data_IF_105261777924
#
_entry.id   IF_105261777924
#
_cell.length_a   1.000
_cell.length_b   1.000
_cell.length_c   1.000
_cell.angle_alpha   90.00
_cell.angle_beta   90.00
_cell.angle_gamma   90.00
#
_symmetry.space_group_name_H-M   'P 1'
#
loop_
_entity.id
_entity.type
_entity.pdbx_description
1 polymer ?
#
# COMPACT_ATOMS: atom_id res chain seq x y z
N UNK A 1 24.26 -4.55 23.18
CA UNK A 1 24.19 -5.66 23.25
C UNK A 1 22.57 -5.59 22.15
N UNK A 2 22.06 -4.63 22.64
CA UNK A 2 20.81 -4.17 21.63
C UNK A 2 20.38 -3.62 20.39
N UNK A 3 21.50 -3.23 19.65
CA UNK A 3 22.14 -2.41 18.74
C UNK A 3 22.14 -3.32 17.90
N UNK A 4 23.25 -4.31 18.02
CA UNK A 4 23.82 -5.77 17.74
C UNK A 4 22.83 -6.61 16.99
N UNK A 5 21.61 -6.84 17.62
CA UNK A 5 20.74 -7.58 17.54
C UNK A 5 19.87 -7.11 16.58
N UNK A 6 19.48 -6.22 16.36
CA UNK A 6 18.63 -4.77 15.18
C UNK A 6 19.41 -4.79 13.91
N UNK A 7 20.57 -5.21 13.93
CA UNK A 7 21.39 -4.96 12.48
C UNK A 7 21.46 -6.41 12.08
N UNK A 8 21.65 -7.31 12.77
CA UNK A 8 21.58 -9.36 12.47
C UNK A 8 20.04 -9.58 12.05
N UNK A 9 19.14 -9.49 12.54
CA UNK A 9 17.48 -9.94 11.76
C UNK A 9 17.60 -9.85 10.74
N UNK A 10 17.77 -8.35 10.00
CA UNK A 10 17.43 -8.50 8.40
C UNK A 10 18.69 -9.36 7.46
N UNK A 11 19.56 -9.83 8.22
CA UNK A 11 20.73 -10.33 7.83
C UNK A 11 20.26 -11.90 7.41
N UNK A 12 20.14 -12.19 8.88
CA UNK A 12 19.39 -13.80 8.76
C UNK A 12 18.77 -14.15 8.32
N UNK A 13 17.19 -12.95 8.26
CA UNK A 13 15.95 -13.07 7.43
C UNK A 13 16.87 -13.16 6.11
N UNK A 14 17.44 -12.76 5.32
CA UNK A 14 18.09 -12.72 3.78
C UNK A 14 18.88 -14.12 3.82
N UNK A 15 19.67 -14.20 4.66
CA UNK A 15 20.22 -15.79 4.58
C UNK A 15 19.08 -17.30 4.57
N UNK A 16 18.27 -16.81 5.29
CA UNK A 16 16.76 -17.86 5.45
C UNK A 16 16.26 -18.27 4.15
N UNK A 17 15.94 -17.25 3.37
CA UNK A 17 15.44 -16.97 2.35
C UNK A 17 16.41 -17.91 0.87
N UNK A 18 17.61 -17.63 1.15
CA UNK A 18 18.57 -17.83 0.28
C UNK A 18 18.30 -19.63 0.07
N UNK A 19 18.35 -20.66 1.61
CA UNK A 19 18.98 -21.59 1.86
C UNK A 19 17.28 -22.58 1.25
N UNK A 20 15.58 -21.63 1.40
CA UNK A 20 15.04 -22.47 0.51
C UNK A 20 14.82 -22.51 -0.66
N UNK A 21 15.76 -21.81 -1.83
CA UNK A 21 15.87 -21.75 -2.77
C UNK A 21 16.05 -22.90 -3.76
N UNK A 22 16.69 -23.74 -3.24
CA UNK A 22 17.22 -25.07 -3.74
C UNK A 22 16.89 -26.43 -3.58
N UNK A 23 15.87 -26.63 -4.29
CA UNK A 23 14.94 -28.01 -4.34
C UNK A 23 15.07 -28.52 -5.79
N UNK A 24 15.41 -30.15 -6.06
CA UNK A 24 15.72 -30.92 -6.92
C UNK A 24 14.74 -30.50 -8.35
N UNK A 25 13.89 -29.57 -7.89
CA UNK A 25 12.30 -29.05 -9.25
C UNK A 25 12.30 -27.88 -9.41
N UNK A 26 13.90 -27.08 -9.27
CA UNK A 26 13.66 -25.73 -9.58
C UNK A 26 13.47 -25.14 -10.59
N UNK A 27 12.67 -24.31 -11.07
CA UNK A 27 12.60 -24.18 -12.61
C UNK A 27 13.48 -23.07 -13.01
N UNK A 28 13.97 -23.00 -14.05
CA UNK A 28 14.95 -22.14 -14.13
C UNK A 28 14.56 -20.54 -14.03
N UNK A 29 13.85 -20.58 -14.37
CA UNK A 29 13.36 -18.95 -14.71
C UNK A 29 12.55 -18.49 -13.38
N UNK A 30 12.45 -19.56 -12.20
CA UNK A 30 11.89 -19.06 -11.19
C UNK A 30 12.87 -19.55 -9.93
N UNK A 31 13.69 -18.95 -9.54
CA UNK A 31 14.77 -18.70 -8.62
C UNK A 31 14.30 -18.71 -7.05
N UNK A 32 12.70 -18.28 -7.04
CA UNK A 32 12.27 -18.90 -5.66
C UNK A 32 10.98 -19.30 -5.46
N UNK A 33 10.81 -20.29 -6.38
CA UNK A 33 9.69 -21.33 -6.70
C UNK A 33 9.05 -22.06 -5.55
N UNK A 34 9.91 -22.49 -4.68
CA UNK A 34 9.98 -23.23 -3.57
C UNK A 34 8.84 -22.15 -2.34
N UNK A 35 9.40 -21.15 -2.05
CA UNK A 35 9.26 -20.07 -1.47
C UNK A 35 7.99 -19.28 -2.07
N UNK A 36 8.16 -19.35 -3.49
CA UNK A 36 6.60 -18.90 -3.65
C UNK A 36 5.43 -19.71 -3.91
N UNK A 37 5.50 -20.42 -3.93
CA UNK A 37 4.67 -21.62 -3.43
C UNK A 37 3.93 -21.78 -2.21
N UNK A 38 5.18 -21.74 -1.37
CA UNK A 38 4.90 -22.18 -0.20
C UNK A 38 4.04 -20.54 0.41
N UNK A 39 4.19 -19.58 -0.11
CA UNK A 39 3.51 -18.17 0.80
C UNK A 39 2.21 -18.08 -0.09
N UNK A 40 2.82 -18.86 -1.60
CA UNK A 40 0.94 -18.47 -2.34
C UNK A 40 0.51 -19.61 -0.99
N UNK A 41 0.07 -20.47 -0.74
CA UNK A 41 -0.58 -21.42 0.16
C UNK A 41 -0.95 -20.75 1.33
N UNK A 42 0.22 -20.25 2.29
CA UNK A 42 0.09 -19.01 2.99
C UNK A 42 -1.03 -18.48 3.20
N UNK A 43 -0.64 -17.31 1.69
CA UNK A 43 -2.09 -16.44 1.27
C UNK A 43 -3.12 -16.80 1.23
N UNK A 44 -3.28 -18.09 0.26
CA UNK A 44 -4.79 -18.41 0.66
C UNK A 44 -5.30 -19.20 1.80
N UNK A 45 -4.23 -20.27 2.68
CA UNK A 45 -5.27 -20.39 3.84
C UNK A 45 -5.61 -19.06 4.50
N UNK A 46 -5.08 -18.04 4.62
CA UNK A 46 -5.49 -16.87 5.38
C UNK A 46 -6.38 -16.03 5.01
N UNK A 47 -6.51 -16.05 3.65
CA UNK A 47 -7.73 -15.53 3.26
C UNK A 47 -8.69 -16.26 2.77
N UNK A 48 -8.77 -17.78 3.22
CA UNK A 48 -9.86 -18.41 3.18
C UNK A 48 -10.36 -18.55 4.57
N UNK A 49 -9.36 -18.52 5.58
CA UNK A 49 -10.06 -18.83 6.84
C UNK A 49 -10.30 -16.97 7.83
N UNK A 50 -9.79 -15.69 7.15
CA UNK A 50 -9.76 -14.63 7.30
C UNK A 50 -10.23 -13.33 6.46
N UNK A 51 -10.05 -13.28 5.77
CA UNK A 51 -9.97 -12.03 5.00
C UNK A 51 -11.10 -12.46 4.31
N UNK A 52 -11.93 -13.70 3.49
CA UNK A 52 -12.84 -13.96 3.26
C UNK A 52 -14.54 -13.74 3.78
N UNK A 53 -13.83 -14.33 4.94
CA UNK A 53 -15.15 -14.62 5.71
C UNK A 53 -15.52 -12.99 6.38
N UNK A 54 -14.07 -11.96 6.91
CA UNK A 54 -14.51 -10.79 7.34
C UNK A 54 -15.26 -10.01 6.10
N UNK A 55 -14.37 -9.95 4.74
CA UNK A 55 -15.05 -9.34 3.90
C UNK A 55 -16.48 -9.34 3.76
N UNK A 56 -16.94 -10.76 3.80
CA UNK A 56 -18.31 -11.29 3.15
C UNK A 56 -18.93 -10.71 4.29
N UNK A 57 -19.00 -10.90 5.62
CA UNK A 57 -19.48 -9.68 6.68
C UNK A 57 -19.52 -8.61 6.74
N UNK A 58 -18.46 -7.63 5.84
CA UNK A 58 -18.52 -6.53 5.70
C UNK A 58 -19.62 -6.29 4.64
N UNK A 59 -19.19 -6.71 3.49
CA UNK A 59 -20.49 -6.72 2.46
C UNK A 59 -21.95 -7.17 2.60
N UNK A 60 -22.10 -7.86 3.25
CA UNK A 60 -23.47 -8.08 3.90
C UNK A 60 -24.14 -6.96 4.95
N UNK A 61 -23.39 -6.51 5.89
CA UNK A 61 -23.80 -5.29 6.69
C UNK A 61 -23.70 -4.06 6.87
N UNK A 62 -22.54 -3.94 5.22
CA UNK A 62 -22.60 -2.36 5.05
C UNK A 62 -23.30 -1.72 3.43
N UNK A 63 -24.02 -0.94 3.80
CA UNK A 63 -25.06 -0.75 2.30
C UNK A 63 -23.68 -0.29 1.22
N UNK A 64 -24.18 -0.62 -0.07
CA UNK A 64 -22.79 -0.18 -1.16
C UNK A 64 -22.95 1.23 -1.53
N UNK A 65 -23.63 2.14 -1.12
CA UNK A 65 -23.11 3.36 -0.72
C UNK A 65 -21.79 4.05 -0.12
N UNK A 66 -21.64 3.22 0.80
CA UNK A 66 -21.24 3.24 1.96
C UNK A 66 -19.77 2.85 2.13
N UNK A 67 -19.83 1.53 1.16
CA UNK A 67 -18.83 0.64 0.88
C UNK A 67 -18.33 1.70 -0.70
N UNK A 68 -18.75 2.48 -2.05
CA UNK A 68 -18.69 3.01 -2.72
C UNK A 68 -17.91 4.09 -1.92
N UNK A 69 -18.72 5.15 -0.95
CA UNK A 69 -17.83 6.31 -0.48
C UNK A 69 -16.34 5.70 0.40
N UNK A 70 -16.39 5.04 1.04
CA UNK A 70 -15.36 4.53 1.66
C UNK A 70 -14.28 4.15 0.63
N UNK A 71 -14.70 3.25 -0.38
CA UNK A 71 -13.57 3.07 -1.74
C UNK A 71 -12.97 3.78 -2.03
N UNK A 72 -14.11 5.33 -2.72
CA UNK A 72 -13.66 6.13 -3.32
C UNK A 72 -12.26 6.94 -2.49
N UNK A 73 -12.85 7.32 -1.02
CA UNK A 73 -11.83 8.53 -0.44
C UNK A 73 -10.48 7.71 0.01
N UNK A 74 -10.43 6.09 0.03
CA UNK A 74 -9.16 5.56 -0.14
C UNK A 74 -8.50 5.87 -1.67
N UNK A 75 -9.03 5.70 -2.69
CA UNK A 75 -9.09 5.78 -4.09
C UNK A 75 -8.43 7.33 -4.08
N UNK A 76 -9.04 8.20 -3.52
CA UNK A 76 -8.47 9.64 -3.81
C UNK A 76 -7.33 9.18 -2.55
N UNK A 77 -7.02 9.53 -1.51
CA UNK A 77 -5.80 9.50 -1.28
C UNK A 77 -5.25 8.85 -1.80
N UNK A 78 -5.01 7.58 -2.35
CA UNK A 78 -3.89 6.70 -3.33
C UNK A 78 -3.31 8.05 -4.35
N UNK A 79 -4.30 8.61 -5.10
CA UNK A 79 -4.31 9.20 -6.38
C UNK A 79 -3.21 10.55 -5.67
N UNK A 80 -2.93 11.20 -4.58
CA UNK A 80 -2.50 12.15 -3.99
C UNK A 80 -0.28 11.14 -4.04
N UNK A 81 -0.48 9.90 -3.86
CA UNK A 81 0.50 8.87 -3.76
C UNK A 81 1.16 8.77 -5.44
N UNK A 82 0.23 8.70 -5.94
CA UNK A 82 -0.12 8.57 -7.56
C UNK A 82 0.25 9.95 -8.02
N UNK A 83 0.26 11.43 -7.58
CA UNK A 83 0.73 12.43 -8.32
C UNK A 83 2.14 12.98 -8.10
N UNK A 84 2.78 12.14 -6.64
CA UNK A 84 3.91 12.39 -6.43
C UNK A 84 4.94 11.66 -7.47
N UNK A 85 4.44 10.31 -7.69
CA UNK A 85 5.02 9.07 -8.77
C UNK A 85 5.07 9.66 -10.22
N UNK A 86 3.98 10.05 -10.55
CA UNK A 86 4.09 10.66 -12.10
C UNK A 86 5.03 12.04 -12.10
N UNK A 87 5.04 12.92 -10.89
CA UNK A 87 5.94 13.74 -10.92
C UNK A 87 7.08 13.45 -11.34
N UNK A 88 7.55 12.56 -10.78
CA UNK A 88 8.94 11.99 -10.59
C UNK A 88 9.25 11.03 -11.69
N UNK A 89 8.68 10.53 -12.49
CA UNK A 89 8.42 10.03 -13.53
C UNK A 89 8.75 11.20 -14.75
N UNK A 90 8.46 12.31 -14.63
CA UNK A 90 8.27 12.86 -15.47
C UNK A 90 7.25 12.93 -16.60
N UNK A 91 6.15 12.36 -15.79
CA UNK A 91 4.62 12.17 -16.83
C UNK A 91 3.43 13.49 -16.45
N UNK A 92 3.94 14.43 -17.62
CA UNK A 92 2.98 15.51 -17.77
C UNK A 92 1.31 14.86 -17.04
N UNK A 93 0.73 14.02 -18.19
CA UNK A 93 -0.49 13.96 -18.66
C UNK A 93 -0.81 13.20 -16.72
N UNK A 94 0.10 11.88 -16.65
CA UNK A 94 -0.23 11.45 -15.60
C UNK A 94 -0.29 12.18 -14.52
N UNK A 95 0.49 13.39 -14.39
CA UNK A 95 0.83 14.39 -13.09
C UNK A 95 -0.98 15.28 -13.10
N UNK A 96 -1.05 15.60 -14.29
CA UNK A 96 -1.77 16.42 -14.45
C UNK A 96 -3.31 16.20 -13.50
N UNK A 97 -3.80 14.89 -14.55
CA UNK A 97 -4.55 13.81 -13.75
C UNK A 97 -4.95 13.94 -12.79
N UNK A 98 -3.77 13.03 -11.98
CA UNK A 98 -3.52 12.65 -10.89
C UNK A 98 -4.13 14.05 -9.94
N UNK A 99 -3.25 15.00 -10.13
CA UNK A 99 -3.80 17.03 -9.53
C UNK A 99 -5.03 17.03 -9.79
N UNK A 100 -5.49 17.30 -10.66
CA UNK A 100 -6.86 17.00 -10.92
C UNK A 100 -8.01 16.27 -10.21
N UNK A 101 -7.74 14.95 -10.50
CA UNK A 101 -8.65 14.46 -9.53
C UNK A 101 -8.85 14.54 -8.13
N UNK A 102 -7.51 14.44 -7.31
CA UNK A 102 -7.70 14.97 -5.80
C UNK A 102 -8.06 16.42 -5.55
N UNK A 103 -7.98 17.08 -6.34
CA UNK A 103 -8.43 18.14 -6.11
C UNK A 103 -10.13 18.40 -6.55
N UNK A 104 -10.62 17.78 -7.61
CA UNK A 104 -12.38 17.41 -7.90
C UNK A 104 -12.75 16.96 -6.72
N UNK A 105 -11.92 15.61 -6.55
CA UNK A 105 -12.81 14.60 -5.80
C UNK A 105 -12.51 15.23 -4.26
N UNK A 106 -11.75 16.00 -3.78
CA UNK A 106 -11.61 16.59 -2.47
C UNK A 106 -13.01 17.80 -2.33
N UNK A 107 -12.80 18.89 -3.32
CA UNK A 107 -13.77 19.53 -3.58
C UNK A 107 -15.05 19.40 -3.76
N UNK A 108 -15.16 18.97 -4.53
CA UNK A 108 -16.94 18.66 -4.84
C UNK A 108 -17.52 17.28 -4.62
N UNK A 109 -16.66 16.08 -3.92
CA UNK A 109 -16.56 14.82 -4.24
C UNK A 109 -16.74 14.69 -2.69
N UNK A 110 -17.10 15.88 -1.61
CA UNK A 110 -16.99 15.78 -0.18
C UNK A 110 -15.49 15.14 0.48
N UNK A 111 -14.59 15.72 0.05
CA UNK A 111 -13.27 14.90 0.68
C UNK A 111 -12.85 13.91 0.07
N UNK A 112 -13.22 13.40 -1.22
CA UNK A 112 -13.22 12.34 -1.73
C UNK A 112 -14.48 11.19 -1.56
N UNK A 113 -15.29 11.34 -0.70
CA UNK A 113 -16.39 10.05 -0.67
C UNK A 113 -16.71 10.17 -2.18
N UNK A 114 -17.03 11.04 -3.12
CA UNK A 114 -17.49 10.72 -4.46
C UNK A 114 -16.45 11.05 -5.08
N UNK A 115 -16.81 9.93 -6.33
CA UNK A 115 -15.42 10.11 -7.61
C UNK A 115 -16.24 10.89 -8.74
N UNK A 116 -16.04 12.33 -8.08
CA UNK A 116 -16.73 13.35 -9.20
C UNK A 116 -15.54 13.34 -10.71
N UNK A 117 -14.36 13.18 -9.88
CA UNK A 117 -13.03 13.30 -11.40
C UNK A 117 -13.70 12.24 -12.72
N UNK A 118 -14.09 11.40 -11.65
CA UNK A 118 -14.28 9.88 -12.79
C UNK A 118 -15.31 10.27 -13.79
N UNK A 119 -16.52 10.84 -13.25
CA UNK A 119 -17.98 11.59 -13.92
C UNK A 119 -17.39 12.56 -15.24
N UNK A 120 -16.32 13.46 -14.66
CA UNK A 120 -15.77 14.09 -15.29
C UNK A 120 -14.55 13.76 -16.78
N UNK A 121 -14.90 12.54 -16.85
CA UNK A 121 -13.84 11.78 -17.54
C UNK A 121 -12.02 11.75 -17.08
N UNK A 122 -11.63 12.40 -16.38
CA UNK A 122 -10.60 11.91 -15.59
C UNK A 122 -10.17 11.10 -15.22
N UNK A 123 -8.88 10.54 -16.02
CA UNK A 123 -8.23 8.85 -15.98
C UNK A 123 -7.64 8.87 -14.65
N UNK A 124 -7.69 7.89 -14.35
CA UNK A 124 -6.88 7.69 -13.05
C UNK A 124 -5.33 6.94 -13.71
N UNK A 125 -4.63 7.51 -12.80
CA UNK A 125 -3.22 7.00 -13.10
C UNK A 125 -2.29 6.61 -12.31
N UNK A 126 -2.68 5.15 -11.91
CA UNK A 126 -2.10 4.88 -10.85
C UNK A 126 -0.66 4.18 -10.76
N UNK A 127 0.19 5.12 -9.92
CA UNK A 127 1.83 5.14 -9.73
C UNK A 127 2.04 4.63 -8.10
N UNK A 128 2.95 3.65 -8.10
CA UNK A 128 3.65 3.36 -7.05
C UNK A 128 5.30 4.16 -7.41
N UNK A 129 6.08 3.67 -6.62
CA UNK A 129 7.60 3.54 -6.21
C UNK A 129 8.06 2.52 -7.16
N UNK A 130 7.62 1.39 -7.15
CA UNK A 130 8.04 0.09 -7.92
C UNK A 130 8.14 0.68 -9.44
N UNK A 131 6.94 1.18 -9.96
CA UNK A 131 6.79 1.50 -11.16
C UNK A 131 7.90 2.82 -11.39
N UNK A 132 7.88 3.81 -10.81
CA UNK A 132 8.43 4.54 -10.89
C UNK A 132 10.55 4.25 -11.20
N UNK A 133 10.89 3.18 -10.22
CA UNK A 133 12.11 2.73 -10.76
C UNK A 133 12.35 2.37 -11.80
N UNK A 134 11.37 1.38 -12.25
CA UNK A 134 11.07 0.56 -13.89
C UNK A 134 11.30 1.99 -14.78
N UNK A 135 10.27 2.90 -14.93
CA UNK A 135 10.60 4.34 -15.41
C UNK A 135 12.03 4.43 -15.79
N UNK A 136 12.85 4.29 -14.80
CA UNK A 136 14.14 4.98 -14.44
C UNK A 136 15.23 4.03 -14.99
N UNK A 137 14.60 2.49 -15.34
CA UNK A 137 15.44 1.47 -16.07
C UNK A 137 15.59 0.88 -15.25
N UNK A 138 15.31 0.58 -13.87
CA UNK A 138 15.61 -0.50 -12.84
C UNK A 138 14.77 -1.63 -13.36
N UNK A 139 15.44 -2.72 -13.44
CA UNK A 139 14.88 -4.36 -13.83
C UNK A 139 13.74 -4.81 -13.23
N UNK A 140 12.69 -5.66 -12.95
CA UNK A 140 12.05 -5.88 -12.23
C UNK A 140 12.48 -6.87 -11.60
N UNK A 141 13.43 -7.70 -11.85
CA UNK A 141 14.29 -8.62 -11.18
C UNK A 141 13.41 -10.10 -11.09
N UNK A 142 13.53 -10.97 -10.44
CA UNK A 142 12.93 -12.50 -10.08
C UNK A 142 11.03 -11.99 -9.64
N UNK A 143 10.63 -13.23 -9.50
CA UNK A 143 9.38 -13.25 -9.18
C UNK A 143 9.37 -13.12 -7.99
N UNK A 144 8.32 -12.53 -6.58
CA UNK A 144 8.60 -12.97 -5.32
C UNK A 144 6.96 -13.19 -5.12
N UNK A 145 6.79 -13.81 -4.13
CA UNK A 145 5.28 -13.79 -3.43
C UNK A 145 5.45 -13.40 -1.83
N UNK A 146 4.70 -11.99 -1.77
CA UNK A 146 5.10 -11.63 -0.76
C UNK A 146 3.22 -11.87 0.40
N UNK A 147 4.18 -12.27 1.73
CA UNK A 147 3.17 -12.59 2.76
C UNK A 147 1.73 -11.34 3.10
N UNK A 148 0.50 -12.07 2.92
CA UNK A 148 -0.53 -11.28 2.69
C UNK A 148 -0.47 -10.31 1.66
N UNK A 149 0.21 -9.78 0.90
CA UNK A 149 0.47 -8.74 0.15
C UNK A 149 0.24 -9.75 -1.64
N UNK A 150 0.62 -10.72 -1.69
CA UNK A 150 0.45 -11.86 -2.82
C UNK A 150 1.77 -11.75 -3.98
N UNK A 151 1.40 -11.40 -5.33
CA UNK A 151 2.54 -11.65 -6.03
C UNK A 151 3.11 -10.20 -6.66
N UNK A 152 4.32 -10.16 -6.58
CA UNK A 152 5.35 -9.40 -6.79
C UNK A 152 6.28 -9.36 -7.69
N UNK A 153 7.52 -8.56 -7.52
CA UNK A 153 8.69 -8.54 -8.25
C UNK A 153 9.54 -8.12 -7.06
N UNK A 154 10.95 -8.88 -7.17
CA UNK A 154 11.81 -8.06 -6.32
C UNK A 154 11.93 -6.83 -5.87
N UNK A 155 12.19 -5.53 -7.16
CA UNK A 155 12.07 -4.32 -7.68
C UNK A 155 10.78 -3.87 -6.82
N UNK A 156 9.68 -4.18 -6.86
CA UNK A 156 8.36 -3.99 -6.10
C UNK A 156 8.30 -3.93 -5.17
N UNK A 157 8.78 -5.16 -4.51
CA UNK A 157 9.18 -5.52 -2.58
C UNK A 157 10.02 -4.62 -2.14
N UNK A 158 11.24 -4.52 -2.42
CA UNK A 158 12.29 -3.68 -2.38
C UNK A 158 11.58 -2.18 -2.51
N UNK A 159 10.74 -1.48 -3.16
CA UNK A 159 10.28 -0.59 -3.37
C UNK A 159 9.14 -0.10 -2.19
N UNK A 160 8.20 -1.55 -1.67
CA UNK A 160 7.52 -1.26 -0.65
C UNK A 160 7.28 -0.40 0.15
N UNK A 161 8.37 -0.56 1.32
CA UNK A 161 8.43 0.28 2.40
C UNK A 161 8.26 1.75 1.77
N UNK A 162 9.02 2.20 0.70
CA UNK A 162 8.56 3.59 0.34
C UNK A 162 7.38 4.21 0.04
N UNK A 163 6.71 2.83 -0.13
CA UNK A 163 5.31 3.21 -0.93
C UNK A 163 4.56 3.43 0.65
N UNK A 164 4.51 2.04 1.42
CA UNK A 164 3.91 2.05 2.84
C UNK A 164 3.95 3.58 3.18
N UNK A 165 5.24 4.18 3.48
CA UNK A 165 5.70 5.84 3.82
C UNK A 165 5.45 6.71 3.11
N UNK A 166 5.62 6.60 2.64
CA UNK A 166 5.29 7.92 1.26
C UNK A 166 3.41 7.68 1.30
N UNK A 167 2.50 6.82 0.92
CA UNK A 167 1.33 6.86 1.29
C UNK A 167 0.66 7.35 2.49
N UNK A 168 -0.07 8.56 2.52
CA UNK A 168 -0.51 9.67 3.92
C UNK A 168 -1.91 8.29 4.60
N UNK A 169 -2.11 7.09 3.84
CA UNK A 169 -2.73 6.35 5.07
C UNK A 169 -1.95 6.05 6.08
N UNK A 170 -0.72 5.72 6.34
CA UNK A 170 0.05 5.54 7.58
C UNK A 170 0.66 7.00 8.43
N UNK A 171 0.20 8.22 7.68
CA UNK A 171 0.56 9.34 8.34
C UNK A 171 -0.68 9.41 9.10
N UNK A 172 -1.79 8.98 9.15
CA UNK A 172 -3.33 8.99 9.93
C UNK A 172 -2.81 8.64 11.46
N UNK A 173 -2.22 9.00 12.12
CA UNK A 173 -1.82 8.78 13.59
C UNK A 173 -3.42 8.26 14.27
N UNK A 174 -2.64 7.19 14.94
CA UNK A 174 -3.99 6.45 16.07
C UNK A 174 -4.76 7.40 16.43
N UNK A 175 -5.92 7.42 16.70
CA UNK A 175 -6.88 8.76 17.52
C UNK A 175 -7.04 8.64 18.87
N UNK A 176 -5.38 7.65 20.11
CA UNK A 176 -5.25 8.13 20.81
C UNK A 176 -4.24 9.48 20.93
N UNK A 177 -3.65 9.69 20.16
CA UNK A 177 -2.93 10.32 19.87
C UNK A 177 -2.91 12.22 19.61
N UNK A 178 -4.67 12.19 19.04
CA UNK A 178 -4.91 12.68 18.40
C UNK A 178 -5.77 13.96 19.29
N UNK A 179 -5.92 13.02 20.79
CA UNK A 179 -6.92 13.39 21.66
C UNK A 179 -6.04 13.95 22.82
N UNK A 180 -4.68 13.56 22.70
CA UNK A 180 -3.26 14.18 23.49
C UNK A 180 -2.95 15.50 23.24
N UNK A 181 -3.55 16.17 22.08
CA UNK A 181 -3.36 17.46 21.03
C UNK A 181 -4.53 18.51 21.65
N UNK A 182 -5.34 17.99 22.31
CA UNK A 182 -6.09 18.87 22.81
C UNK A 182 -5.63 19.02 24.41
N UNK A 183 -5.15 20.25 24.31
CA UNK A 183 -4.90 20.56 26.25
C UNK A 183 -6.63 20.83 26.56
N UNK A 184 -6.66 20.26 27.60
CA UNK A 184 -8.26 20.43 28.22
C UNK A 184 -7.81 22.02 29.02
N UNK A 185 -8.56 22.78 27.65
CA UNK A 185 -8.93 24.19 28.64
C UNK A 185 -9.62 23.93 29.68
N UNK A 186 -9.29 23.81 30.82
CA UNK A 186 -10.56 23.58 32.15
C UNK A 186 -9.82 23.99 33.55
N UNK A 187 -9.71 25.24 32.98
CA UNK A 187 -10.42 25.53 35.25
C UNK A 187 -9.09 25.91 36.09
N UNK A 188 -9.28 26.73 36.57
CA UNK A 188 -9.65 27.62 37.05
C UNK A 188 -9.48 28.20 38.54
N UNK A 189 -9.15 28.84 38.40
CA UNK A 189 -9.48 29.69 39.40
C UNK A 189 -9.74 29.47 40.79
N UNK A 190 -8.90 30.06 41.50
CA UNK A 190 -9.13 30.59 42.97
C UNK A 190 -8.46 30.08 43.59
N UNK A 191 -7.40 30.61 44.60
CA UNK A 191 -7.52 32.09 45.32
C UNK A 191 -6.35 32.80 45.23
#
# INVERSE_FOLDING_TARGET
LVAWARRGLPVLAALALVGCASGPRSNPDDPFESYNRSMTRFNDDVDAAILKPVATAYVEVTPTPVRTGVSNFFGNLSDVWSFVNNLLQLRAEGTANSFMRVNVNTIFGLGGLLDVASELGIERSRQDFGLMLGRWGVGTGPYVVLPLLGPSTLRDAVALPLDVNGNLLRQVRPVSDRNSLCPAHGGHARE
#
